data_IF_747623283641
#
_entry.id   IF_747623283641
#
_cell.length_a   1.000
_cell.length_b   1.000
_cell.length_c   1.000
_cell.angle_alpha   90.00
_cell.angle_beta   90.00
_cell.angle_gamma   90.00
#
_symmetry.space_group_name_H-M   'P 1'
#
loop_
_entity.id
_entity.type
_entity.pdbx_description
1 polymer ?
#
# COMPACT_ATOMS: atom_id res chain seq x y z
N UNK A 1 9.33 11.96 2.86
CA UNK A 1 8.12 12.84 3.61
C UNK A 1 8.55 13.54 1.99
N UNK A 2 7.35 13.70 1.52
CA UNK A 2 7.52 14.49 0.50
C UNK A 2 6.81 15.86 0.76
N UNK A 3 6.99 17.02 -0.11
CA UNK A 3 6.70 18.08 0.08
C UNK A 3 4.74 18.11 -0.36
N UNK A 4 4.13 19.26 -0.26
CA UNK A 4 3.07 19.00 -0.62
C UNK A 4 3.05 19.15 -2.44
N UNK A 5 3.65 19.68 -2.52
CA UNK A 5 3.78 20.04 -4.07
C UNK A 5 4.34 19.07 -4.53
N UNK A 6 5.65 18.05 -4.25
CA UNK A 6 5.22 16.96 -4.91
C UNK A 6 4.02 15.81 -4.81
N UNK A 7 3.97 15.78 -3.87
CA UNK A 7 2.31 15.10 -3.52
C UNK A 7 1.67 15.31 -4.24
N UNK A 8 1.12 16.44 -4.65
CA UNK A 8 -0.06 16.96 -5.92
C UNK A 8 0.71 16.54 -7.10
N UNK A 9 1.76 16.86 -7.24
CA UNK A 9 2.69 16.70 -8.54
C UNK A 9 2.64 14.80 -9.02
N UNK A 10 3.02 13.91 -8.09
CA UNK A 10 2.87 12.93 -7.87
C UNK A 10 1.53 12.31 -8.53
N UNK A 11 0.32 13.17 -7.07
CA UNK A 11 -1.25 12.45 -7.85
C UNK A 11 -1.37 13.09 -8.85
N UNK A 12 -1.40 13.78 -9.61
CA UNK A 12 -1.49 14.28 -10.80
C UNK A 12 -1.36 13.24 -12.07
N UNK A 13 0.07 13.04 -11.75
CA UNK A 13 0.75 12.10 -12.21
C UNK A 13 0.35 10.58 -12.24
N UNK A 14 -1.06 10.35 -11.59
CA UNK A 14 -1.73 8.98 -11.68
C UNK A 14 -0.76 8.16 -11.44
N UNK A 15 0.53 8.18 -11.09
CA UNK A 15 0.99 6.41 -10.95
C UNK A 15 0.61 5.48 -10.21
N UNK A 16 -0.46 5.48 -9.80
CA UNK A 16 -1.26 4.69 -8.80
C UNK A 16 -2.05 4.03 -10.02
N UNK A 17 -2.75 4.40 -10.99
CA UNK A 17 -3.17 3.27 -11.71
C UNK A 17 -3.05 2.30 -13.16
N UNK A 18 -1.67 1.72 -12.72
CA UNK A 18 -0.95 0.74 -13.13
C UNK A 18 0.21 0.13 -12.01
N UNK A 19 -0.28 0.28 -10.51
CA UNK A 19 0.32 -0.18 -9.70
C UNK A 19 -0.29 -1.16 -9.05
N UNK A 20 0.12 -2.60 -8.64
CA UNK A 20 -0.68 -3.61 -7.89
C UNK A 20 -1.15 -2.77 -6.26
N UNK A 21 -2.00 -3.30 -5.45
CA UNK A 21 -2.25 -2.86 -4.06
C UNK A 21 -0.97 -3.04 -3.25
N UNK A 22 -0.33 -4.06 -3.38
CA UNK A 22 0.75 -4.24 -2.64
C UNK A 22 2.01 -2.81 -3.03
N UNK A 23 2.22 -2.66 -4.05
CA UNK A 23 3.06 -1.64 -4.21
C UNK A 23 1.87 -0.23 -3.84
N UNK A 24 1.04 0.11 -4.06
CA UNK A 24 0.43 0.94 -3.47
C UNK A 24 0.30 1.95 -2.34
N UNK A 25 0.04 0.21 -1.45
CA UNK A 25 0.61 0.11 0.28
C UNK A 25 1.47 0.77 0.50
N UNK A 26 2.65 -0.07 -0.13
CA UNK A 26 4.08 -0.33 0.23
C UNK A 26 4.90 1.17 -0.08
N UNK A 27 4.27 1.75 -0.73
CA UNK A 27 4.69 3.04 -1.08
C UNK A 27 3.76 4.97 0.10
N UNK A 28 2.31 3.96 -0.11
CA UNK A 28 1.48 5.30 0.56
C UNK A 28 1.25 5.44 1.82
N UNK A 29 1.77 3.97 2.12
CA UNK A 29 1.44 3.64 3.97
C UNK A 29 2.96 4.03 4.81
N UNK A 30 4.07 4.61 3.76
CA UNK A 30 5.28 4.88 4.43
C UNK A 30 4.94 6.61 4.01
N UNK A 31 4.19 7.02 3.48
CA UNK A 31 4.56 8.68 3.18
C UNK A 31 3.43 9.29 3.88
N UNK A 32 3.13 10.17 4.39
CA UNK A 32 2.21 11.77 5.46
C UNK A 32 1.70 11.77 4.73
N UNK A 33 1.78 12.19 3.47
CA UNK A 33 0.49 13.17 2.40
C UNK A 33 0.26 11.64 1.63
N UNK A 34 -1.00 11.68 1.47
CA UNK A 34 -2.08 11.20 0.22
C UNK A 34 -1.66 11.74 -0.98
N UNK A 35 -0.75 11.12 -2.05
CA UNK A 35 -0.58 10.93 -3.21
C UNK A 35 -1.51 10.29 -4.16
N UNK A 36 -3.11 10.25 -4.08
CA UNK A 36 -3.63 9.42 -4.51
C UNK A 36 -5.57 9.54 -4.22
N UNK A 37 -6.75 9.43 -4.76
CA UNK A 37 -7.57 8.81 -4.07
C UNK A 37 -7.45 8.31 -2.97
N UNK A 38 -8.20 8.78 -1.98
CA UNK A 38 -8.27 7.77 -0.76
C UNK A 38 -9.05 6.59 -0.78
N UNK A 39 -10.34 6.72 -1.77
CA UNK A 39 -10.99 5.55 -2.08
C UNK A 39 -9.97 4.74 -2.93
N UNK A 40 -9.22 4.41 -3.52
CA UNK A 40 -8.12 3.84 -4.10
C UNK A 40 -6.73 3.16 -3.31
N UNK A 41 -6.72 4.43 -2.17
CA UNK A 41 -5.69 3.51 -1.26
C UNK A 41 -6.90 2.72 -0.01
N UNK A 42 -7.93 3.20 0.14
CA UNK A 42 -8.71 2.37 0.89
C UNK A 42 -8.68 1.14 0.61
N UNK A 43 -9.39 0.39 -0.56
CA UNK A 43 -9.21 -1.02 -1.62
C UNK A 43 -8.33 -1.62 -1.76
N UNK A 44 -6.90 -0.72 -2.05
CA UNK A 44 -5.49 -1.25 -1.85
C UNK A 44 -5.31 -1.85 -0.69
N UNK A 45 -5.58 -0.96 0.27
CA UNK A 45 -5.16 -1.57 2.14
C UNK A 45 -5.91 -3.17 1.88
N UNK A 46 -7.05 -2.78 1.52
CA UNK A 46 -8.55 -3.81 2.14
C UNK A 46 -7.88 -4.99 1.13
N UNK A 47 -7.32 -4.63 0.06
CA UNK A 47 -6.93 -6.06 -0.45
C UNK A 47 -5.80 -6.76 -0.02
N UNK A 48 -5.02 -5.64 0.21
CA UNK A 48 -3.55 -6.69 1.03
C UNK A 48 -4.06 -7.11 2.52
N UNK A 49 -4.42 -6.09 2.97
CA UNK A 49 -4.73 -6.96 4.35
C UNK A 49 -5.90 -7.77 4.38
N UNK A 50 -6.43 -8.31 3.41
CA UNK A 50 -7.24 -9.21 3.77
C UNK A 50 -9.21 -8.74 4.31
N UNK A 51 -8.88 -7.85 4.61
CA UNK A 51 -10.07 -7.00 5.68
C UNK A 51 -10.39 -5.60 5.68
N UNK A 52 -11.87 -5.18 5.74
CA UNK A 52 -12.03 -4.13 6.05
C UNK A 52 -11.16 -3.18 6.65
N UNK A 53 -10.74 -1.80 5.73
CA UNK A 53 -10.33 -0.86 6.93
C UNK A 53 -11.13 0.57 7.14
N UNK A 54 -10.75 1.15 8.13
CA UNK A 54 -11.68 2.35 8.39
C UNK A 54 -10.63 3.93 8.10
N UNK A 55 -11.06 4.40 7.96
CA UNK A 55 -10.72 6.08 7.91
C UNK A 55 -9.88 6.25 9.25
N UNK A 56 -10.01 5.62 10.29
CA UNK A 56 -9.64 5.77 11.41
C UNK A 56 -8.27 5.92 11.82
N UNK A 57 -8.36 4.43 11.44
CA UNK A 57 -7.35 3.27 11.21
C UNK A 57 -5.59 4.18 10.97
N UNK A 58 -5.96 4.75 9.47
CA UNK A 58 -5.24 5.88 8.74
C UNK A 58 -4.69 7.01 9.89
N UNK A 59 -5.20 7.29 10.79
CA UNK A 59 -4.77 8.19 12.21
C UNK A 59 -3.52 7.42 12.95
N UNK A 60 -3.66 5.98 12.76
CA UNK A 60 -2.78 5.00 13.65
C UNK A 60 -1.91 4.37 12.85
N UNK A 61 -1.17 4.83 11.39
CA UNK A 61 -0.56 3.92 10.69
C UNK A 61 0.18 2.79 11.11
N UNK A 62 0.70 2.85 12.38
CA UNK A 62 1.92 2.14 13.13
C UNK A 62 1.08 0.67 13.32
N UNK A 63 -0.40 0.26 13.46
CA UNK A 63 -1.02 -0.66 13.20
C UNK A 63 -1.11 -1.26 11.92
N UNK A 64 -1.75 -0.58 10.80
CA UNK A 64 -1.41 -0.98 9.42
C UNK A 64 -0.07 -1.43 9.07
N UNK A 65 0.56 -0.83 9.45
CA UNK A 65 2.32 -1.36 9.11
C UNK A 65 2.61 -2.64 10.06
N UNK A 66 2.29 -2.21 11.11
CA UNK A 66 2.59 -4.32 11.75
C UNK A 66 2.15 -5.06 11.15
N UNK A 67 0.69 -5.08 10.36
CA UNK A 67 0.10 -5.94 9.76
C UNK A 67 0.75 -6.28 7.94
N UNK A 68 0.83 -5.20 7.65
CA UNK A 68 1.41 -5.62 6.32
C UNK A 68 2.72 -6.21 6.46
N UNK A 69 3.43 -5.67 7.40
CA UNK A 69 5.13 -6.47 7.55
C UNK A 69 4.96 -7.60 7.92
N UNK A 70 3.84 -8.10 8.99
CA UNK A 70 3.17 -9.80 8.98
C UNK A 70 3.47 -10.17 8.15
N UNK A 71 2.00 -9.62 7.08
CA UNK A 71 1.71 -10.40 5.83
C UNK A 71 2.49 -10.46 4.81
N UNK A 72 3.24 -9.26 4.63
CA UNK A 72 4.95 -9.54 3.69
C UNK A 72 5.92 -10.54 4.29
N UNK A 73 6.17 -10.38 5.64
CA UNK A 73 6.61 -11.76 6.29
C UNK A 73 6.44 -13.47 5.79
N UNK A 74 5.15 -13.12 5.83
CA UNK A 74 4.36 -14.50 5.47
C UNK A 74 4.09 -14.68 4.12
N UNK A 75 3.79 -13.64 3.20
CA UNK A 75 4.12 -13.82 1.82
C UNK A 75 5.18 -14.37 1.20
N UNK A 76 6.23 -13.55 2.17
CA UNK A 76 7.94 -14.18 1.70
C UNK A 76 8.23 -15.52 1.26
N UNK A 77 7.11 -16.71 2.11
CA UNK A 77 6.84 -18.05 2.44
C UNK A 77 6.63 -18.62 1.29
N UNK A 78 5.07 -17.48 0.51
CA UNK A 78 4.65 -17.94 -1.16
C UNK A 78 5.60 -17.54 -2.62
N UNK A 79 6.63 -16.50 -2.30
CA UNK A 79 7.41 -16.05 -3.56
C UNK A 79 8.73 -17.11 -3.61
N UNK A 80 8.89 -18.08 -3.31
CA UNK A 80 9.73 -19.72 -3.55
C UNK A 80 9.49 -20.66 -3.50
N UNK A 81 8.50 -20.78 -4.57
CA UNK A 81 8.06 -22.25 -5.27
C UNK A 81 7.20 -21.63 -6.27
N UNK A 82 7.96 -21.16 -7.66
CA UNK A 82 7.07 -20.79 -9.07
C UNK A 82 8.19 -20.40 -9.69
N UNK A 83 9.16 -21.98 -10.09
CA UNK A 83 10.00 -21.71 -11.28
C UNK A 83 10.74 -23.06 -11.18
N UNK A 84 10.81 -24.02 -11.63
CA UNK A 84 11.80 -24.90 -11.83
C UNK A 84 10.92 -25.87 -12.14
N UNK A 85 10.24 -26.22 -13.54
CA UNK A 85 10.13 -27.23 -14.80
C UNK A 85 10.71 -27.20 -15.57
N UNK A 86 12.20 -27.92 -15.75
CA UNK A 86 12.53 -28.40 -16.85
C UNK A 86 13.44 -30.19 -16.63
#
# INVERSE_FOLDING_TARGET
>A
MMTKEEATAKSESRWYEGKSPQEIVEFQLYEDKLCMPLQLYQEAVEKVLGRPVYTHEYKTPERLIAEYEAIKSADGCQLQQGHEMA
#
